data_IF_174423650636
#
_entry.id   IF_174423650636
#
_cell.length_a   1.000
_cell.length_b   1.000
_cell.length_c   1.000
_cell.angle_alpha   90.00
_cell.angle_beta   90.00
_cell.angle_gamma   90.00
#
_symmetry.space_group_name_H-M   'P 1'
#
loop_
_entity.id
_entity.type
_entity.pdbx_description
1 polymer ?
#
# COMPACT_ATOMS: atom_id res chain seq x y z
N UNK A 1 -0.41 8.91 -15.02
CA UNK A 1 0.53 8.26 -14.10
C UNK A 1 1.61 8.62 -14.04
N UNK A 2 2.67 9.26 -13.93
CA UNK A 2 4.02 8.66 -14.04
C UNK A 2 5.11 8.25 -13.19
N UNK A 3 6.19 7.58 -13.26
CA UNK A 3 6.84 6.82 -12.62
C UNK A 3 7.65 8.09 -12.57
N UNK A 4 8.32 8.36 -11.27
CA UNK A 4 9.49 9.27 -11.26
C UNK A 4 10.51 9.33 -10.45
N UNK A 5 10.27 7.69 -9.56
CA UNK A 5 11.36 6.77 -8.98
C UNK A 5 11.15 5.63 -8.98
N UNK A 6 12.29 4.60 -9.63
CA UNK A 6 12.27 3.42 -8.73
C UNK A 6 13.59 3.15 -8.01
N UNK A 7 13.75 2.73 -6.49
CA UNK A 7 14.91 2.41 -6.44
C UNK A 7 14.49 1.24 -5.21
N UNK A 8 15.73 0.92 -5.55
CA UNK A 8 15.81 -0.23 -4.78
C UNK A 8 16.62 0.02 -3.14
N UNK A 9 15.98 -0.81 -2.19
CA UNK A 9 16.80 -0.77 -0.70
C UNK A 9 17.11 -1.20 -0.13
N UNK A 10 17.80 -1.29 0.90
CA UNK A 10 17.66 -2.45 1.94
C UNK A 10 16.46 -2.36 2.89
N UNK A 11 15.64 -3.46 3.14
CA UNK A 11 14.62 -3.67 3.44
C UNK A 11 14.61 -2.97 5.22
N UNK A 12 15.83 -3.24 5.73
CA UNK A 12 16.08 -2.93 7.24
C UNK A 12 15.75 -1.51 7.63
N UNK A 13 16.30 -0.56 6.23
CA UNK A 13 16.16 0.52 5.99
C UNK A 13 14.84 1.33 6.58
N UNK A 14 14.05 0.81 5.85
CA UNK A 14 12.28 1.20 6.54
C UNK A 14 11.89 1.40 8.05
N UNK A 15 11.16 2.43 8.29
CA UNK A 15 11.27 2.44 9.48
C UNK A 15 9.74 2.49 9.59
N UNK A 16 9.30 1.76 10.50
CA UNK A 16 8.02 1.44 11.13
C UNK A 16 7.52 1.92 12.27
N UNK A 17 6.46 2.43 12.31
CA UNK A 17 6.23 2.96 14.21
C UNK A 17 4.48 3.51 14.16
N UNK A 18 4.01 3.60 15.38
CA UNK A 18 2.62 4.11 14.94
C UNK A 18 2.68 5.32 14.82
N UNK A 19 3.36 6.45 14.59
CA UNK A 19 2.71 7.40 13.86
C UNK A 19 1.78 7.26 12.63
N UNK A 20 2.30 7.27 11.21
CA UNK A 20 1.54 7.22 10.44
C UNK A 20 -0.21 6.44 10.78
N UNK A 21 0.10 5.56 11.47
CA UNK A 21 -1.22 4.79 12.12
C UNK A 21 -2.02 5.58 13.14
N UNK A 22 -1.57 6.47 13.59
CA UNK A 22 -2.14 7.70 14.47
C UNK A 22 -2.63 8.89 13.45
N UNK A 23 -1.97 8.80 12.62
CA UNK A 23 -2.50 10.02 11.09
C UNK A 23 -3.82 9.48 10.96
N UNK A 24 -3.60 8.21 10.64
CA UNK A 24 -4.46 7.40 9.72
C UNK A 24 -6.16 7.50 10.63
N UNK A 25 -5.45 7.83 12.14
CA UNK A 25 -7.19 7.50 12.35
C UNK A 25 -8.06 9.23 12.89
N UNK A 26 -7.03 10.27 12.21
CA UNK A 26 -7.76 11.25 11.89
C UNK A 26 -8.44 11.46 10.90
N UNK A 27 -7.94 10.58 9.41
CA UNK A 27 -8.35 10.38 7.97
C UNK A 27 -10.13 10.22 8.02
N UNK A 28 -10.92 10.80 7.23
CA UNK A 28 -11.95 10.85 6.72
C UNK A 28 -12.39 9.50 6.48
N UNK A 29 -11.55 8.57 5.28
CA UNK A 29 -11.64 7.33 4.93
C UNK A 29 -11.07 6.30 6.25
N UNK A 30 -10.91 6.63 7.48
CA UNK A 30 -10.52 5.43 8.61
C UNK A 30 -11.52 4.32 8.92
N UNK A 31 -11.57 3.43 8.87
CA UNK A 31 -12.32 2.12 8.76
C UNK A 31 -12.53 1.54 7.61
N UNK A 32 -12.82 2.86 6.43
CA UNK A 32 -14.30 2.98 5.32
C UNK A 32 -13.48 1.58 3.88
N UNK A 33 -12.43 1.36 4.65
CA UNK A 33 -11.60 0.25 3.07
C UNK A 33 -11.37 -0.77 3.73
N UNK A 34 -10.87 -2.21 2.99
CA UNK A 34 -9.95 -2.94 3.62
C UNK A 34 -8.78 -2.58 3.42
N UNK A 35 -8.05 -1.27 2.61
CA UNK A 35 -6.87 -1.03 2.86
C UNK A 35 -6.53 -0.36 4.01
N UNK A 36 -7.22 0.11 4.92
CA UNK A 36 -6.87 0.99 5.78
C UNK A 36 -7.19 0.09 7.52
N UNK A 37 -6.56 0.36 8.85
CA UNK A 37 -6.76 0.40 9.94
C UNK A 37 -8.23 0.33 10.24
N UNK A 38 -8.82 -0.80 11.31
CA UNK A 38 -8.01 -1.83 11.61
C UNK A 38 -7.81 -3.16 10.91
N UNK A 39 -8.28 -2.98 9.73
CA UNK A 39 -8.18 -4.27 8.42
C UNK A 39 -7.01 -4.99 7.77
N UNK A 40 -6.21 -4.10 8.44
CA UNK A 40 -5.11 -4.41 7.97
C UNK A 40 -3.86 -4.97 9.30
N UNK A 41 -2.65 -5.62 8.40
CA UNK A 41 -1.76 -5.99 9.88
C UNK A 41 -1.00 -4.90 10.32
N UNK A 42 -1.33 -4.57 12.33
CA UNK A 42 -0.61 -3.71 13.23
C UNK A 42 0.82 -3.49 12.84
N UNK A 43 1.15 -2.31 12.91
CA UNK A 43 2.65 -1.94 13.06
C UNK A 43 3.75 -2.55 13.44
N UNK A 44 2.87 -3.10 14.73
CA UNK A 44 4.17 -4.19 14.73
C UNK A 44 4.13 -5.64 14.21
N UNK A 45 3.06 -5.93 13.72
CA UNK A 45 3.19 -7.16 12.99
C UNK A 45 3.62 -7.02 11.35
N UNK A 46 3.56 -5.78 11.09
CA UNK A 46 4.41 -5.01 9.95
C UNK A 46 6.04 -4.97 10.19
N UNK A 47 6.26 -4.28 11.52
CA UNK A 47 7.82 -4.46 11.83
C UNK A 47 8.34 -5.93 11.62
N UNK A 48 7.65 -7.08 12.16
CA UNK A 48 7.90 -8.13 12.13
C UNK A 48 8.01 -9.10 10.76
N UNK A 49 6.94 -8.41 9.95
CA UNK A 49 6.84 -9.04 8.47
C UNK A 49 8.25 -8.09 7.63
N UNK A 50 8.46 -6.59 8.03
CA UNK A 50 9.47 -6.46 7.49
C UNK A 50 10.83 -7.38 7.26
N UNK A 51 11.19 -8.07 8.50
CA UNK A 51 12.16 -8.33 8.83
C UNK A 51 12.59 -9.85 8.16
N UNK A 52 11.51 -10.22 7.52
CA UNK A 52 11.64 -11.17 6.85
C UNK A 52 12.41 -11.15 5.21
N UNK A 53 12.72 -9.54 4.79
CA UNK A 53 12.77 -9.22 3.52
C UNK A 53 14.00 -8.74 3.87
N UNK A 54 15.36 -9.17 2.67
CA UNK A 54 16.27 -8.47 2.64
C UNK A 54 16.41 -7.09 1.75
N UNK A 55 15.53 -7.00 0.82
CA UNK A 55 15.23 -5.68 -0.55
C UNK A 55 14.18 -5.15 0.01
N UNK A 56 13.95 -4.23 -0.44
CA UNK A 56 12.37 -3.95 -0.85
C UNK A 56 12.53 -2.74 -1.92
N UNK A 57 11.62 -2.23 -3.00
CA UNK A 57 11.80 -1.54 -4.24
C UNK A 57 10.43 -0.35 -3.70
N UNK A 58 10.94 0.52 -3.70
CA UNK A 58 10.87 2.14 -3.49
C UNK A 58 9.96 2.76 -4.44
N UNK A 59 8.86 2.92 -5.13
CA UNK A 59 8.30 3.62 -6.58
C UNK A 59 7.54 4.68 -5.74
N UNK A 60 7.80 6.08 -6.76
CA UNK A 60 7.16 7.01 -6.44
C UNK A 60 6.66 7.49 -8.03
N UNK A 61 5.11 7.49 -7.29
CA UNK A 61 4.47 8.07 -8.80
C UNK A 61 3.88 9.88 -8.71
N UNK A 62 3.67 10.18 -9.92
CA UNK A 62 3.49 11.83 -10.43
C UNK A 62 2.13 11.51 -10.32
N UNK A 63 0.99 11.68 -10.14
CA UNK A 63 -0.42 11.90 -10.58
C UNK A 63 -0.87 13.04 -10.79
N UNK A 64 -1.34 13.60 -11.83
CA UNK A 64 -2.14 14.54 -12.49
C UNK A 64 -3.37 15.09 -11.50
N UNK A 65 -3.37 16.16 -11.13
CA UNK A 65 -4.99 16.32 -10.27
C UNK A 65 -5.94 16.50 -10.96
N UNK A 66 -5.90 16.54 -12.26
CA UNK A 66 -7.07 16.64 -13.39
C UNK A 66 -7.89 15.27 -13.24
N UNK A 67 -7.08 14.34 -12.79
CA UNK A 67 -7.47 13.12 -12.88
C UNK A 67 -6.58 11.86 -11.94
N UNK A 68 -6.60 12.24 -10.68
CA UNK A 68 -6.48 11.86 -9.15
C UNK A 68 -6.56 10.44 -9.18
N UNK A 69 -7.86 9.96 -9.43
CA UNK A 69 -8.53 8.90 -8.88
C UNK A 69 -8.17 7.66 -10.27
N UNK A 70 -8.19 8.00 -11.33
CA UNK A 70 -7.69 7.38 -12.31
C UNK A 70 -5.94 7.24 -12.02
N UNK A 71 -5.31 7.96 -12.11
CA UNK A 71 -3.59 7.88 -11.69
C UNK A 71 -3.45 7.04 -10.22
N UNK A 72 -4.13 7.30 -9.21
CA UNK A 72 -4.18 5.87 -7.92
C UNK A 72 -4.37 4.98 -8.66
N UNK A 73 -5.56 4.52 -9.67
CA UNK A 73 -6.17 2.94 -9.79
C UNK A 73 -4.53 2.40 -10.86
N UNK A 74 -4.29 3.23 -11.95
CA UNK A 74 -2.86 3.19 -12.86
C UNK A 74 -1.79 2.69 -11.67
N UNK A 75 -1.34 3.38 -10.57
CA UNK A 75 -0.20 3.17 -9.35
C UNK A 75 -0.98 1.90 -9.33
N UNK A 76 -2.15 1.37 -8.41
CA UNK A 76 -2.00 0.58 -7.71
C UNK A 76 -1.65 -1.02 -8.43
N UNK A 77 -2.57 -0.70 -10.33
CA UNK A 77 -2.48 -1.80 -11.65
C UNK A 77 -0.50 -1.71 -11.65
N UNK A 78 0.18 -0.93 -11.25
CA UNK A 78 1.53 -1.09 -11.87
C UNK A 78 2.55 -2.02 -10.32
N UNK A 79 1.89 -1.65 -9.17
CA UNK A 79 2.78 -2.51 -8.28
C UNK A 79 1.88 -3.75 -8.41
N UNK A 80 0.48 -4.18 -8.23
CA UNK A 80 0.00 -5.48 -8.92
C UNK A 80 0.82 -6.26 -9.97
N UNK A 81 1.11 -5.66 -11.35
CA UNK A 81 1.85 -6.35 -11.84
C UNK A 81 2.99 -6.39 -11.77
N UNK A 82 3.41 -5.89 -10.96
CA UNK A 82 5.22 -5.71 -10.05
C UNK A 82 5.28 -6.91 -9.92
N UNK A 83 4.76 -7.13 -8.62
CA UNK A 83 4.38 -8.42 -7.56
C UNK A 83 4.31 -10.04 -8.66
N UNK A 84 3.20 -9.56 -9.65
CA UNK A 84 3.46 -10.54 -10.65
C UNK A 84 4.82 -10.94 -11.64
N UNK A 85 5.49 -10.17 -11.91
CA UNK A 85 6.13 -9.85 -12.54
C UNK A 85 7.54 -10.72 -11.16
N UNK A 86 7.92 -10.23 -10.26
CA UNK A 86 8.49 -10.61 -9.03
C UNK A 86 8.46 -11.90 -8.58
N UNK A 87 7.39 -12.70 -8.44
CA UNK A 87 6.45 -13.99 -8.31
C UNK A 87 7.38 -14.97 -9.53
N UNK A 88 7.38 -14.63 -10.73
CA UNK A 88 7.64 -15.25 -11.82
C UNK A 88 9.14 -15.29 -12.24
N UNK A 89 9.76 -14.67 -11.62
CA UNK A 89 11.25 -14.25 -11.49
C UNK A 89 11.45 -15.34 -10.00
N UNK A 90 11.14 -16.02 -9.21
CA UNK A 90 11.72 -16.62 -8.19
C UNK A 90 10.96 -16.14 -7.08
N UNK A 91 10.45 -15.04 -6.88
CA UNK A 91 9.93 -13.88 -5.63
C UNK A 91 8.59 -14.04 -4.81
N UNK A 92 8.33 -15.43 -4.36
CA UNK A 92 6.79 -15.71 -4.17
C UNK A 92 6.57 -14.82 -2.99
N UNK A 93 6.92 -13.88 -2.66
CA UNK A 93 6.49 -13.63 -1.33
C UNK A 93 7.28 -12.04 -1.71
N UNK A 94 6.99 -11.68 -2.63
CA UNK A 94 7.01 -10.05 -3.15
C UNK A 94 5.18 -9.90 -3.31
N UNK A 95 5.68 -8.74 -2.15
CA UNK A 95 4.14 -8.16 -1.89
C UNK A 95 3.95 -6.58 -1.93
N UNK A 96 3.43 -5.44 -2.51
CA UNK A 96 3.31 -4.14 -2.47
C UNK A 96 2.07 -3.77 -1.66
N UNK A 97 2.80 -2.57 -1.05
CA UNK A 97 1.47 -1.84 -0.48
C UNK A 97 1.08 -0.54 -1.19
N UNK A 98 0.57 0.27 -0.98
CA UNK A 98 -0.69 1.12 -1.84
C UNK A 98 -0.63 2.40 -0.94
N UNK A 99 -0.26 3.62 -1.88
CA UNK A 99 0.28 4.87 -0.94
C UNK A 99 -1.54 5.53 -0.93
N UNK A 100 -2.00 5.72 0.15
CA UNK A 100 -3.04 6.05 0.81
C UNK A 100 -4.28 5.32 1.04
N UNK A 101 -5.63 5.85 0.58
CA UNK A 101 -6.58 4.85 0.81
C UNK A 101 -7.27 3.82 -0.84
N UNK A 102 -7.81 3.03 -0.76
CA UNK A 102 -7.95 1.97 -1.96
C UNK A 102 -9.19 3.03 -2.73
N UNK A 103 -9.17 2.84 -4.37
CA UNK A 103 -10.31 3.56 -4.44
C UNK A 103 -10.58 2.74 -6.27
N UNK A 104 -10.39 1.01 -5.93
CA UNK A 104 -10.39 0.34 -7.40
C UNK A 104 -12.03 -0.03 -7.57
N UNK A 105 -12.80 0.56 -6.55
CA UNK A 105 -14.64 0.48 -7.08
C UNK A 105 -15.20 2.62 -7.28
N UNK A 106 -15.71 2.77 -7.75
CA UNK A 106 -16.99 3.92 -7.82
C UNK A 106 -17.25 4.24 -6.23
N UNK A 107 -18.16 3.12 -5.47
CA UNK A 107 -18.45 3.42 -4.13
C UNK A 107 -17.89 1.93 -3.43
N UNK A 108 -17.19 2.03 -2.84
CA UNK A 108 -16.72 1.32 -2.10
C UNK A 108 -18.10 0.01 -0.78
N UNK A 109 -18.55 -1.08 -1.50
CA UNK A 109 -19.32 -2.09 -0.72
C UNK A 109 -18.39 -2.36 0.73
N UNK A 110 -17.63 -2.57 1.08
CA UNK A 110 -16.90 -2.76 1.96
C UNK A 110 -17.51 -1.80 3.37
N UNK A 111 -17.77 -0.91 3.22
CA UNK A 111 -17.97 0.36 4.07
C UNK A 111 -19.11 0.11 4.55
N UNK A 112 -20.20 -0.26 3.63
CA UNK A 112 -21.57 -0.97 3.97
C UNK A 112 -21.70 -2.51 4.71
N UNK A 113 -20.22 -3.34 5.00
CA UNK A 113 -20.05 -4.46 5.91
C UNK A 113 -20.26 -5.73 5.24
N UNK A 114 -19.96 -5.32 3.21
CA UNK A 114 -19.89 -6.18 2.92
C UNK A 114 -18.40 -6.41 2.34
N UNK A 115 -18.23 -7.64 1.99
CA UNK A 115 -16.90 -8.04 1.27
C UNK A 115 -16.64 -7.65 -0.04
N UNK A 116 -15.36 -7.37 0.37
CA UNK A 116 -14.65 -6.54 -1.13
C UNK A 116 -14.30 -7.73 -1.74
N UNK A 117 -14.76 -7.08 -3.18
CA UNK A 117 -15.17 -7.88 -4.56
C UNK A 117 -14.25 -7.73 -5.16
N UNK A 118 -12.77 -6.91 -4.39
CA UNK A 118 -11.55 -7.01 -5.36
C UNK A 118 -10.13 -7.08 -4.36
N UNK A 119 -10.89 -8.23 -3.78
CA UNK A 119 -9.77 -8.89 -2.15
C UNK A 119 -8.71 -8.97 -2.88
N UNK A 120 -8.66 -10.04 -3.48
CA UNK A 120 -6.97 -10.02 -4.29
C UNK A 120 -6.67 -8.81 -4.99
N UNK A 121 -6.76 -7.78 -5.32
CA UNK A 121 -6.35 -6.54 -5.83
C UNK A 121 -5.65 -5.67 -4.98
N UNK A 122 -7.08 -5.39 -3.85
CA UNK A 122 -6.26 -4.53 -3.01
C UNK A 122 -5.04 -4.51 -2.12
N UNK A 123 -4.53 -3.51 -1.70
CA UNK A 123 -3.27 -3.88 -1.19
C UNK A 123 -3.22 -3.00 -0.05
N UNK A 124 -2.95 -3.07 1.42
CA UNK A 124 -2.46 -2.38 2.53
C UNK A 124 -2.11 -1.14 2.48
N UNK A 125 -2.71 -0.03 2.86
CA UNK A 125 -1.99 1.66 2.78
C UNK A 125 -0.53 1.47 3.45
N UNK A 126 0.53 2.07 2.83
CA UNK A 126 1.47 2.34 3.35
C UNK A 126 1.63 2.97 4.91
N UNK A 127 0.86 3.58 5.22
CA UNK A 127 0.85 4.80 6.60
C UNK A 127 -0.33 3.44 7.38
N UNK A 128 -1.28 2.73 6.49
CA UNK A 128 -2.05 2.33 7.49
C UNK A 128 -1.50 0.86 8.08
N UNK A 129 -0.25 0.54 7.55
CA UNK A 129 0.54 -0.43 8.29
C UNK A 129 1.96 0.12 9.26
N UNK A 130 1.66 1.00 9.17
CA UNK A 130 2.78 1.84 10.41
C UNK A 130 3.81 2.37 9.15
N UNK A 131 4.58 2.32 8.33
CA UNK A 131 5.50 2.54 7.33
C UNK A 131 5.45 4.19 7.38
N UNK A 132 6.74 4.60 8.10
CA UNK A 132 7.18 6.04 7.78
C UNK A 132 7.47 6.39 6.62
N UNK A 133 6.94 7.16 5.32
CA UNK A 133 6.93 7.14 4.04
C UNK A 133 8.24 8.55 3.79
N UNK A 134 9.06 9.11 4.79
CA UNK A 134 10.06 9.74 4.93
C UNK A 134 11.10 9.41 5.05
N UNK A 135 11.22 7.83 5.72
CA UNK A 135 12.44 7.11 5.64
C UNK A 135 13.11 6.52 4.53
N UNK A 136 13.11 7.03 3.43
CA UNK A 136 13.85 6.89 2.41
C UNK A 136 13.85 7.78 1.05
#
# INVERSE_FOLDING_TARGET
>A
MKIILEKEIEARKIVVSPRPVWKCRACPKYGKTPSCPPHVPSWKETRDWIRCFQRAIIVKFEIGMSDFEGGKREALRYLLEKEKGFFAEGHPFAFALFPGNCNLCGECEFDAGERCPHFTNVRPSVDAVGIEISSF
#
